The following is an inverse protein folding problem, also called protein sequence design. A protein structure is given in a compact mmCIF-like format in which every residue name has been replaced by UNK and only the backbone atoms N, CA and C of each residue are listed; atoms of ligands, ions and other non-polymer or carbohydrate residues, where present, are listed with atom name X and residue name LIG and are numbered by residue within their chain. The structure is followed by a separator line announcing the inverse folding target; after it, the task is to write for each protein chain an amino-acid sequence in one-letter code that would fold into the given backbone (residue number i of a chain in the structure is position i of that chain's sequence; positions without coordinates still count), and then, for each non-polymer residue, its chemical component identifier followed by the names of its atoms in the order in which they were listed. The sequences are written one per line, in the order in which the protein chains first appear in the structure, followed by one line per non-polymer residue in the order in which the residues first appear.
data_IF_324665662868
#
_entry.id   IF_324665662868
#
_cell.length_a   1.000
_cell.length_b   1.000
_cell.length_c   1.000
_cell.angle_alpha   90.00
_cell.angle_beta   90.00
_cell.angle_gamma   90.00
#
_symmetry.space_group_name_H-M   'P 1'
#
loop_
_entity.id
_entity.type
_entity.pdbx_description
1 polymer ?
#
# COMPACT_ATOMS: atom_id res chain seq x y z
N UNK A 1 24.45 69.30 -19.81
CA UNK A 1 23.57 69.18 -20.45
C UNK A 1 23.15 67.41 -20.34
N UNK A 2 22.81 67.17 -19.03
CA UNK A 2 23.04 65.79 -18.36
C UNK A 2 21.54 65.64 -17.95
N UNK A 3 20.63 64.72 -19.22
CA UNK A 3 19.40 64.31 -18.99
C UNK A 3 19.78 62.64 -18.18
N UNK A 4 19.18 62.61 -17.15
CA UNK A 4 18.90 61.48 -16.64
C UNK A 4 17.66 61.32 -16.91
N UNK A 5 17.48 59.69 -17.92
CA UNK A 5 16.24 59.33 -18.26
C UNK A 5 16.29 58.02 -17.14
N UNK A 6 15.05 58.24 -16.44
CA UNK A 6 14.66 57.19 -15.60
C UNK A 6 13.50 56.29 -16.17
N UNK A 7 14.18 55.18 -16.14
CA UNK A 7 13.08 53.95 -16.37
C UNK A 7 12.86 53.52 -15.46
N UNK A 8 11.14 54.19 -15.42
CA UNK A 8 10.18 53.23 -14.62
C UNK A 8 10.18 51.75 -14.78
N UNK A 9 10.71 50.82 -14.56
CA UNK A 9 10.13 49.30 -14.55
C UNK A 9 9.14 48.73 -13.86
N UNK A 10 7.78 49.35 -14.37
CA UNK A 10 6.39 48.52 -13.80
C UNK A 10 6.21 47.23 -13.70
N UNK A 11 6.72 46.10 -12.27
CA UNK A 11 6.43 45.07 -12.68
C UNK A 11 5.11 44.93 -12.01
N UNK A 12 4.44 44.62 -12.77
CA UNK A 12 2.97 44.15 -12.47
C UNK A 12 2.98 42.60 -11.72
N UNK A 13 3.28 42.18 -10.48
CA UNK A 13 2.88 41.46 -9.79
C UNK A 13 1.38 41.22 -9.41
N UNK A 14 0.93 40.60 -10.49
CA UNK A 14 -1.05 40.18 -10.05
C UNK A 14 -0.83 39.03 -8.89
N UNK A 15 -0.54 38.88 -8.19
CA UNK A 15 -1.53 38.45 -7.16
C UNK A 15 -2.59 37.67 -7.59
N UNK A 16 -2.49 36.47 -8.05
CA UNK A 16 -3.93 35.54 -8.35
C UNK A 16 -4.56 35.59 -7.11
N UNK A 17 -5.78 36.11 -6.31
CA UNK A 17 -6.31 35.94 -5.68
C UNK A 17 -7.27 34.83 -6.10
N UNK A 18 -6.76 33.60 -5.76
CA UNK A 18 -7.97 32.70 -5.50
C UNK A 18 -8.96 32.66 -4.99
N UNK A 19 -10.25 32.78 -5.31
CA UNK A 19 -11.66 32.88 -4.34
C UNK A 19 -11.67 31.36 -3.40
N UNK A 20 -11.11 31.30 -2.30
CA UNK A 20 -11.15 29.98 -1.24
C UNK A 20 -12.53 29.96 -0.69
N UNK A 21 -13.33 28.56 -1.24
CA UNK A 21 -14.74 28.61 -0.41
C UNK A 21 -14.44 28.33 1.23
N UNK A 22 -15.38 28.42 1.88
CA UNK A 22 -15.47 28.21 3.71
C UNK A 22 -15.07 26.41 3.67
N UNK A 23 -15.28 25.85 2.96
CA UNK A 23 -15.01 24.36 2.78
C UNK A 23 -13.84 24.10 2.66
N UNK A 24 -12.69 24.98 1.58
CA UNK A 24 -11.80 24.21 1.46
C UNK A 24 -10.92 25.02 3.09
N UNK A 25 -11.15 26.21 3.33
CA UNK A 25 -10.67 26.85 5.00
C UNK A 25 -11.23 25.66 5.77
N UNK A 26 -12.16 24.97 5.97
CA UNK A 26 -12.19 23.90 6.70
C UNK A 26 -11.28 22.91 6.95
N UNK A 27 -11.27 22.17 5.20
CA UNK A 27 -10.34 21.62 5.39
C UNK A 27 -9.03 22.07 5.63
N UNK A 28 -8.44 22.63 5.17
CA UNK A 28 -7.17 22.86 5.72
C UNK A 28 -6.76 22.76 7.13
N UNK A 29 -7.35 23.30 8.26
CA UNK A 29 -7.37 23.20 9.47
C UNK A 29 -7.35 21.81 10.01
N UNK A 30 -7.80 20.85 8.99
CA UNK A 30 -8.01 19.36 9.96
C UNK A 30 -6.73 18.39 9.17
N UNK A 31 -6.41 18.05 10.33
CA UNK A 31 -4.59 17.64 10.49
C UNK A 31 -4.35 16.27 11.00
N UNK A 32 -5.16 16.05 12.20
CA UNK A 32 -5.28 15.10 13.12
C UNK A 32 -6.38 13.74 12.81
N UNK A 33 -6.24 12.82 13.09
CA UNK A 33 -7.51 11.98 13.31
C UNK A 33 -8.86 12.66 13.86
N UNK A 34 -8.24 12.89 15.24
CA UNK A 34 -9.58 13.54 16.14
C UNK A 34 -9.82 14.94 15.71
N UNK A 35 -9.27 15.35 14.73
CA UNK A 35 -10.09 16.88 13.33
C UNK A 35 -10.54 16.05 12.89
N UNK A 36 -10.54 15.11 12.11
CA UNK A 36 -11.06 14.22 10.94
C UNK A 36 -12.52 13.48 11.56
N UNK A 37 -12.41 12.76 12.65
CA UNK A 37 -13.05 12.10 13.36
C UNK A 37 -14.19 13.06 13.50
N UNK A 38 -14.02 14.41 14.15
CA UNK A 38 -14.84 15.79 14.73
C UNK A 38 -16.06 16.19 13.33
N UNK A 39 -14.87 16.58 12.21
CA UNK A 39 -15.37 16.80 10.66
C UNK A 39 -16.37 15.92 10.19
N UNK A 40 -15.93 14.63 10.36
CA UNK A 40 -16.93 13.25 9.73
C UNK A 40 -18.27 13.43 10.63
N UNK A 41 -18.10 13.65 11.94
CA UNK A 41 -19.50 13.59 12.75
C UNK A 41 -20.27 14.84 12.48
N UNK A 42 -19.58 15.39 12.56
CA UNK A 42 -20.77 17.13 12.54
C UNK A 42 -20.95 17.64 10.76
N UNK A 43 -20.23 16.83 9.85
CA UNK A 43 -20.99 17.38 8.72
C UNK A 43 -22.46 15.94 8.74
N UNK A 44 -22.34 14.61 9.28
CA UNK A 44 -23.46 13.89 9.14
C UNK A 44 -23.98 13.68 8.09
N UNK A 45 -23.08 13.89 6.87
CA UNK A 45 -23.24 12.84 5.88
C UNK A 45 -22.44 11.30 5.83
N UNK A 46 -23.19 10.69 4.95
CA UNK A 46 -22.40 9.14 4.39
C UNK A 46 -21.60 9.19 3.49
N UNK A 47 -21.53 10.16 2.68
CA UNK A 47 -20.83 10.17 1.40
C UNK A 47 -19.33 10.81 1.99
N UNK A 48 -19.20 11.30 3.06
CA UNK A 48 -18.06 12.01 3.67
C UNK A 48 -17.33 10.53 4.33
N UNK A 49 -16.07 10.29 3.99
CA UNK A 49 -15.48 9.49 4.83
C UNK A 49 -13.41 9.39 4.46
N UNK A 50 -13.39 9.11 5.34
CA UNK A 50 -11.92 8.65 4.80
C UNK A 50 -11.67 7.67 4.23
N UNK A 51 -10.39 7.60 3.22
CA UNK A 51 -10.39 6.26 2.64
C UNK A 51 -8.89 6.20 2.33
N UNK A 52 -8.37 4.68 2.40
CA UNK A 52 -6.91 4.07 2.27
C UNK A 52 -6.07 3.49 1.10
N UNK A 53 -5.71 4.64 0.43
CA UNK A 53 -5.38 4.39 -0.87
C UNK A 53 -4.28 3.89 -0.91
N UNK A 54 -3.69 1.96 -1.51
CA UNK A 54 -2.43 1.70 -1.67
C UNK A 54 -2.52 1.64 -3.15
N UNK A 55 -0.94 2.35 -3.31
CA UNK A 55 -0.02 2.43 -4.25
C UNK A 55 -0.35 1.47 -5.48
N UNK A 56 0.31 0.27 -5.09
CA UNK A 56 -0.17 -1.05 -5.72
C UNK A 56 -1.50 -1.92 -6.27
N UNK A 57 -2.39 -1.49 -5.03
CA UNK A 57 -4.11 -1.89 -5.74
C UNK A 57 -4.81 -0.62 -6.19
N UNK A 58 -4.17 0.38 -5.98
CA UNK A 58 -5.17 1.83 -6.52
C UNK A 58 -4.73 2.22 -7.65
N UNK A 59 -4.73 2.06 -8.78
CA UNK A 59 -4.39 2.50 -10.28
C UNK A 59 -5.58 3.64 -10.99
N UNK A 60 -6.27 4.00 -10.88
CA UNK A 60 -6.98 4.97 -11.06
C UNK A 60 -6.73 6.19 -11.37
N UNK A 61 -6.94 7.14 -12.06
CA UNK A 61 -6.30 8.34 -12.15
C UNK A 61 -6.22 9.08 -11.47
N UNK A 62 -7.72 9.33 -10.67
CA UNK A 62 -7.80 10.10 -9.03
C UNK A 62 -6.66 8.96 -8.24
N UNK A 63 -6.37 8.29 -8.14
CA UNK A 63 -5.61 7.61 -7.19
C UNK A 63 -4.35 7.92 -7.87
N UNK A 64 -3.61 7.99 -8.78
CA UNK A 64 -2.30 8.61 -9.15
C UNK A 64 -1.98 10.02 -9.23
N UNK A 65 -3.23 10.60 -9.09
CA UNK A 65 -2.97 12.10 -9.00
C UNK A 65 -2.70 12.09 -7.32
N UNK A 66 -3.84 11.89 -6.77
CA UNK A 66 -3.64 11.53 -5.07
C UNK A 66 -2.27 11.52 -4.24
N UNK A 67 -1.75 10.56 -5.17
CA UNK A 67 -0.39 9.72 -4.73
C UNK A 67 0.68 11.09 -5.24
N UNK A 68 1.00 12.26 -5.79
CA UNK A 68 1.67 12.51 -6.13
C UNK A 68 1.61 13.94 -5.25
N UNK A 69 0.68 14.09 -4.20
CA UNK A 69 -0.02 15.07 -3.44
C UNK A 69 0.92 14.59 -2.55
N UNK A 70 1.71 15.88 -1.50
CA UNK A 70 1.69 15.82 -0.10
C UNK A 70 0.97 15.84 0.77
N UNK A 71 0.95 15.35 2.37
CA UNK A 71 0.31 15.44 3.35
C UNK A 71 0.03 16.85 3.44
N UNK A 72 -1.54 17.17 3.04
CA UNK A 72 -1.83 18.31 3.19
C UNK A 72 -2.79 18.42 1.56
N UNK A 73 -2.43 18.11 1.13
CA UNK A 73 -2.59 18.45 -0.41
C UNK A 73 -4.09 18.26 -0.73
N UNK A 74 -5.00 18.65 -1.44
CA UNK A 74 -5.77 18.76 -1.95
C UNK A 74 -6.59 18.33 -3.48
N UNK A 75 -6.54 17.20 -4.09
CA UNK A 75 -7.29 17.07 -5.06
C UNK A 75 -8.55 17.16 -5.45
N UNK A 76 -9.53 17.45 -6.30
CA UNK A 76 -11.09 17.96 -6.61
C UNK A 76 -11.28 17.90 -8.07
N UNK A 77 -12.72 16.80 -8.21
CA UNK A 77 -13.22 16.77 -8.63
C UNK A 77 -14.93 17.33 -8.69
N UNK A 78 -15.28 17.36 -10.04
CA UNK A 78 -16.29 18.56 -10.34
C UNK A 78 -17.28 17.54 -11.35
N UNK A 79 -18.60 17.36 -10.74
CA UNK A 79 -19.77 17.26 -11.83
C UNK A 79 -20.75 18.29 -11.97
N UNK A 80 -22.10 18.53 -12.10
CA UNK A 80 -22.97 19.07 -12.68
C UNK A 80 -23.58 19.71 -11.35
N UNK A 81 -23.57 18.87 -10.79
CA UNK A 81 -24.64 18.89 -9.16
C UNK A 81 -23.59 18.77 -7.73
N UNK A 82 -22.39 18.11 -7.87
CA UNK A 82 -21.17 18.71 -6.62
C UNK A 82 -19.72 18.13 -7.23
N UNK A 83 -19.29 19.33 -6.12
CA UNK A 83 -18.02 19.34 -6.02
C UNK A 83 -17.36 18.07 -4.89
N UNK A 84 -16.45 17.50 -5.58
CA UNK A 84 -15.50 16.61 -3.97
C UNK A 84 -14.42 16.89 -3.86
N UNK A 85 -13.93 17.12 -2.37
CA UNK A 85 -12.68 17.10 -2.15
C UNK A 85 -11.95 15.86 -1.89
N UNK A 86 -10.66 16.02 -2.02
CA UNK A 86 -10.18 14.36 -1.47
C UNK A 86 -8.87 15.30 -1.07
N UNK A 87 -8.60 15.46 0.08
CA UNK A 87 -7.54 15.83 1.40
C UNK A 87 -6.43 14.56 1.65
N UNK A 88 -5.49 14.31 1.46
CA UNK A 88 -4.60 13.52 2.21
C UNK A 88 -4.17 13.95 3.15
N UNK A 89 -4.64 13.40 3.88
CA UNK A 89 -4.12 13.64 5.31
C UNK A 89 -3.57 12.66 6.32
N UNK A 90 -2.27 11.88 5.59
CA UNK A 90 -1.83 10.98 6.09
C UNK A 90 -0.73 10.10 4.53
N UNK A 91 0.17 10.19 4.81
CA UNK A 91 0.98 9.54 3.72
C UNK A 91 2.30 8.61 4.07
N UNK A 92 2.27 7.36 3.95
CA UNK A 92 3.37 6.83 4.72
C UNK A 92 4.13 6.22 3.32
N UNK A 93 5.44 5.65 3.25
CA UNK A 93 6.15 4.94 2.89
C UNK A 93 6.53 3.67 3.37
N UNK A 94 6.40 2.64 2.97
CA UNK A 94 6.92 1.48 3.61
C UNK A 94 7.92 0.53 2.60
N UNK A 95 9.09 0.17 3.42
CA UNK A 95 9.81 -1.54 2.26
C UNK A 95 8.47 -2.64 2.44
N UNK A 96 8.35 -2.81 1.20
CA UNK A 96 7.35 -4.21 1.41
C UNK A 96 8.07 -5.83 0.03
N UNK A 97 7.28 -6.51 0.66
CA UNK A 97 8.20 -7.55 0.21
C UNK A 97 7.18 -8.49 -0.56
N UNK A 98 7.61 -9.77 -1.24
CA UNK A 98 6.88 -10.35 -2.05
C UNK A 98 7.55 -11.60 -2.16
N UNK A 99 6.81 -12.72 -1.93
CA UNK A 99 7.56 -14.18 -2.34
C UNK A 99 6.78 -15.02 -2.49
N UNK A 100 6.85 -16.01 -2.97
CA UNK A 100 5.89 -17.23 -3.24
C UNK A 100 6.33 -18.41 -2.43
N UNK A 101 5.18 -18.99 -1.38
CA UNK A 101 5.43 -20.16 -0.91
C UNK A 101 4.65 -21.07 -0.41
N UNK A 102 4.84 -22.46 0.15
CA UNK A 102 4.29 -23.61 0.07
C UNK A 102 4.13 -23.69 1.77
N UNK A 103 3.32 -23.46 2.24
CA UNK A 103 2.57 -24.19 3.63
C UNK A 103 2.16 -25.47 3.74
N UNK A 104 3.30 -26.20 4.89
CA UNK A 104 2.94 -27.37 4.67
C UNK A 104 1.94 -27.74 6.40
N UNK A 105 0.97 -27.67 6.19
CA UNK A 105 0.33 -27.90 7.69
C UNK A 105 -0.97 -29.15 7.78
N UNK A 106 -0.40 -29.98 8.42
CA UNK A 106 -1.17 -31.06 9.10
C UNK A 106 -1.90 -31.47 10.32
N UNK A 107 -2.69 -31.64 10.87
CA UNK A 107 -2.51 -31.85 12.40
C UNK A 107 -2.72 -33.24 12.79
N UNK A 108 -2.99 -34.20 11.59
CA UNK A 108 -2.36 -35.63 11.18
C UNK A 108 -1.05 -36.41 10.66
N UNK A 109 -0.91 -35.67 10.31
CA UNK A 109 1.19 -36.12 10.04
C UNK A 109 2.28 -35.80 10.99
N UNK A 110 3.03 -36.50 11.33
CA UNK A 110 4.37 -36.72 11.81
C UNK A 110 5.12 -35.66 11.15
N UNK A 111 6.25 -34.70 12.08
CA UNK A 111 7.06 -34.03 11.16
C UNK A 111 8.17 -34.76 9.92
N UNK A 112 7.81 -36.08 10.51
CA UNK A 112 8.94 -36.71 9.29
C UNK A 112 8.28 -36.93 7.92
N UNK A 113 6.98 -37.11 8.22
CA UNK A 113 6.47 -36.81 7.09
C UNK A 113 6.29 -35.67 6.16
N UNK A 114 5.87 -34.79 6.75
CA UNK A 114 6.25 -33.12 6.25
C UNK A 114 7.56 -32.76 5.79
N UNK A 115 8.70 -33.27 6.42
CA UNK A 115 10.06 -32.94 5.60
C UNK A 115 10.23 -33.93 4.10
N UNK A 116 9.76 -35.33 4.44
CA UNK A 116 9.71 -36.12 3.24
C UNK A 116 8.78 -35.68 2.02
N UNK A 117 7.84 -34.29 2.35
CA UNK A 117 7.22 -34.02 1.41
C UNK A 117 7.85 -32.48 1.14
N UNK A 118 8.38 -31.76 1.93
CA UNK A 118 9.02 -30.52 1.55
C UNK A 118 10.07 -31.28 0.91
N UNK A 119 10.93 -32.03 0.94
CA UNK A 119 12.18 -32.74 0.21
C UNK A 119 11.99 -33.12 -1.22
N UNK A 120 10.60 -33.10 -1.25
CA UNK A 120 10.06 -34.38 -2.54
C UNK A 120 9.71 -33.03 -3.43
N UNK A 121 9.25 -31.81 -2.91
CA UNK A 121 8.87 -30.74 -3.42
C UNK A 121 9.94 -29.90 -4.31
N UNK A 122 10.93 -29.53 -3.18
CA UNK A 122 12.41 -29.09 -3.56
C UNK A 122 12.99 -30.25 -4.75
N UNK A 123 13.00 -30.88 -4.55
CA UNK A 123 13.41 -31.97 -6.25
C UNK A 123 12.88 -31.73 -7.10
N UNK A 124 11.32 -31.64 -6.59
CA UNK A 124 10.64 -31.63 -8.04
C UNK A 124 10.77 -30.11 -9.07
N UNK A 125 11.19 -29.29 -8.13
CA UNK A 125 11.18 -28.13 -8.51
C UNK A 125 12.66 -27.82 -9.39
N UNK A 126 13.61 -27.91 -8.41
CA UNK A 126 14.89 -28.50 -9.41
C UNK A 126 14.98 -29.70 -10.14
N UNK A 127 13.89 -30.44 -10.39
CA UNK A 127 13.91 -30.93 -11.89
C UNK A 127 13.12 -30.22 -13.06
N UNK A 128 12.37 -29.21 -12.84
CA UNK A 128 11.91 -28.03 -13.47
C UNK A 128 10.49 -28.16 -13.08
N UNK A 129 9.48 -28.59 -12.77
CA UNK A 129 8.34 -27.89 -12.09
C UNK A 129 8.38 -26.64 -11.77
N UNK A 130 7.30 -26.24 -11.91
CA UNK A 130 7.04 -24.51 -12.06
C UNK A 130 6.76 -24.79 -10.29
N UNK A 131 7.22 -23.68 -9.52
CA UNK A 131 6.80 -23.24 -8.16
C UNK A 131 5.42 -23.22 -7.86
N UNK A 132 4.64 -22.16 -9.23
CA UNK A 132 2.89 -21.91 -9.20
C UNK A 132 2.21 -23.29 -9.08
N UNK A 133 3.00 -24.51 -10.20
CA UNK A 133 2.30 -25.86 -10.05
C UNK A 133 2.35 -26.34 -8.80
N UNK A 134 2.97 -26.57 -8.19
CA UNK A 134 3.79 -27.16 -6.71
C UNK A 134 2.93 -26.20 -5.28
N UNK A 135 2.72 -25.56 -5.43
CA UNK A 135 2.33 -24.36 -4.82
C UNK A 135 0.73 -24.76 -4.85
N UNK A 136 -0.09 -24.78 -5.97
CA UNK A 136 -1.10 -25.52 -5.78
C UNK A 136 -1.55 -26.48 -5.59
N UNK A 137 -0.96 -27.21 -5.74
CA UNK A 137 -0.53 -29.01 -5.38
C UNK A 137 -0.63 -29.25 -3.87
N UNK A 138 0.38 -28.33 -3.35
CA UNK A 138 1.00 -28.76 -2.03
C UNK A 138 0.74 -28.10 -0.55
N UNK A 139 0.61 -26.56 -0.96
CA UNK A 139 0.21 -25.99 -0.39
C UNK A 139 -1.13 -25.82 0.45
N UNK A 140 -1.21 -25.81 1.90
CA UNK A 140 -2.53 -25.49 2.65
C UNK A 140 -3.00 -24.62 2.76
N UNK A 141 -2.43 -23.19 2.42
CA UNK A 141 -2.56 -22.11 2.64
C UNK A 141 -3.06 -21.14 1.72
N UNK A 142 -4.69 -20.17 1.87
CA UNK A 142 -5.25 -19.52 0.60
C UNK A 142 -4.17 -19.22 -0.64
N UNK A 143 -2.62 -19.14 0.02
CA UNK A 143 -1.66 -18.69 -1.22
C UNK A 143 -1.88 -19.55 -2.90
N UNK A 144 -2.00 -20.86 -2.01
CA UNK A 144 -2.35 -21.86 -3.34
C UNK A 144 -2.94 -21.78 -4.46
N UNK A 145 -3.96 -20.94 -3.88
CA UNK A 145 -5.36 -20.36 -5.46
C UNK A 145 -4.52 -19.64 -6.23
N UNK A 146 -3.29 -18.49 -5.92
CA UNK A 146 -2.24 -17.92 -6.49
C UNK A 146 -0.94 -18.70 -6.87
N UNK A 147 -0.73 -19.49 -7.29
CA UNK A 147 0.73 -20.20 -6.97
C UNK A 147 1.54 -20.00 -6.49
N UNK A 148 1.17 -20.02 -5.08
CA UNK A 148 1.89 -20.27 -3.67
C UNK A 148 2.09 -18.21 -3.50
N UNK A 149 1.72 -17.33 -4.44
CA UNK A 149 2.24 -16.03 -3.87
C UNK A 149 1.48 -15.18 -2.83
N UNK A 150 2.26 -14.13 -2.07
CA UNK A 150 1.77 -13.84 -1.10
C UNK A 150 1.34 -12.84 -1.39
N UNK A 151 1.41 -11.68 -2.18
CA UNK A 151 1.47 -10.65 -1.88
C UNK A 151 2.40 -9.93 -1.53
N UNK A 152 2.13 -8.37 -1.70
CA UNK A 152 3.12 -7.48 -1.06
C UNK A 152 2.46 -7.01 0.80
N UNK A 153 3.33 -7.75 1.41
CA UNK A 153 3.37 -7.54 2.75
C UNK A 153 4.53 -6.79 3.37
N UNK A 154 4.53 -6.20 4.32
CA UNK A 154 5.27 -5.51 5.32
C UNK A 154 5.39 -6.43 6.58
N UNK A 155 6.35 -5.91 7.40
CA UNK A 155 6.56 -6.49 8.74
C UNK A 155 5.25 -6.03 9.46
N UNK A 156 4.41 -6.95 9.92
CA UNK A 156 3.69 -7.20 10.89
C UNK A 156 4.02 -7.43 12.52
N UNK A 157 3.31 -6.07 13.86
CA UNK A 157 4.03 -5.96 14.92
C UNK A 157 3.58 -7.29 15.22
N UNK A 158 2.57 -8.29 14.65
CA UNK A 158 1.51 -9.31 15.44
C UNK A 158 1.93 -10.65 15.09
N UNK A 159 2.80 -10.83 13.81
CA UNK A 159 3.10 -11.83 13.12
C UNK A 159 4.21 -12.04 12.71
N UNK A 160 4.99 -12.28 13.53
CA UNK A 160 6.82 -12.12 13.34
C UNK A 160 7.56 -12.93 12.60
N UNK A 161 6.73 -14.47 12.49
CA UNK A 161 8.06 -15.76 12.39
C UNK A 161 8.64 -15.54 10.81
N UNK A 162 7.34 -16.00 10.30
CA UNK A 162 7.44 -15.63 8.90
C UNK A 162 8.04 -14.75 7.87
N UNK A 163 7.84 -13.94 8.37
CA UNK A 163 8.19 -12.26 7.84
C UNK A 163 9.19 -11.97 8.11
N UNK A 164 9.99 -12.33 9.43
CA UNK A 164 11.17 -11.86 10.40
C UNK A 164 12.52 -12.97 9.01
N UNK A 165 11.98 -14.01 8.87
CA UNK A 165 13.27 -14.96 8.12
C UNK A 165 12.71 -14.30 6.61
N UNK A 166 11.86 -14.10 6.04
CA UNK A 166 11.98 -13.47 4.47
C UNK A 166 12.75 -11.96 4.31
N UNK A 167 12.55 -11.20 5.64
CA UNK A 167 13.13 -9.50 5.18
C UNK A 167 14.43 -9.67 6.14
N UNK A 168 15.01 -10.49 6.91
CA UNK A 168 16.25 -10.70 7.36
C UNK A 168 17.32 -11.58 7.37
N UNK A 169 16.42 -12.62 6.66
CA UNK A 169 17.34 -13.56 5.75
C UNK A 169 18.01 -13.20 4.56
N UNK A 170 19.58 -13.48 4.66
CA UNK A 170 20.11 -13.01 3.25
C UNK A 170 19.78 -14.09 1.88
N UNK A 171 18.51 -14.09 1.45
CA UNK A 171 18.70 -14.98 0.34
C UNK A 171 18.30 -14.03 -1.07
N UNK A 172 18.94 -14.49 -2.12
CA UNK A 172 18.72 -13.93 -3.31
C UNK A 172 17.74 -14.00 -4.00
N UNK A 173 17.56 -13.52 -5.06
CA UNK A 173 16.69 -13.39 -6.17
C UNK A 173 16.26 -14.76 -6.92
N UNK A 174 15.41 -15.42 -6.51
CA UNK A 174 15.03 -17.04 -7.49
C UNK A 174 15.69 -17.78 -6.40
N UNK A 175 15.88 -17.32 -5.29
CA UNK A 175 16.44 -18.62 -4.30
C UNK A 175 15.64 -19.34 -3.52
N UNK A 176 15.62 -20.58 -3.54
CA UNK A 176 14.86 -21.22 -2.49
C UNK A 176 15.13 -21.20 -1.02
N UNK A 177 14.28 -21.08 -0.36
CA UNK A 177 15.44 -21.84 1.20
C UNK A 177 13.63 -22.29 1.66
N UNK A 178 13.74 -22.46 3.16
CA UNK A 178 13.18 -23.41 4.20
C UNK A 178 12.59 -22.91 5.41
N UNK A 179 11.33 -22.75 5.85
CA UNK A 179 11.39 -22.15 7.50
C UNK A 179 10.17 -22.86 8.00
N UNK A 180 10.56 -23.32 9.13
CA UNK A 180 9.68 -24.18 9.97
C UNK A 180 9.48 -23.58 11.38
N UNK A 181 8.13 -23.57 11.13
CA UNK A 181 7.41 -22.98 12.17
C UNK A 181 6.83 -23.73 13.51
N UNK A 182 7.95 -23.84 14.19
CA UNK A 182 7.34 -25.01 15.32
C UNK A 182 5.91 -24.94 16.00
N UNK A 183 6.08 -23.99 16.54
CA UNK A 183 4.46 -24.11 17.73
C UNK A 183 3.29 -24.11 16.67
N UNK A 184 3.23 -24.15 15.55
CA UNK A 184 2.19 -24.81 14.27
C UNK A 184 2.14 -25.74 14.38
N UNK A 185 3.52 -26.60 14.07
CA UNK A 185 4.02 -27.32 13.09
C UNK A 185 3.60 -27.30 11.34
N UNK A 186 4.19 -25.92 11.24
CA UNK A 186 4.12 -25.91 10.04
C UNK A 186 5.29 -25.40 8.75
N UNK A 187 5.06 -26.26 8.07
CA UNK A 187 6.41 -26.04 7.10
C UNK A 187 6.39 -25.58 5.97
N UNK A 188 7.50 -24.22 5.74
CA UNK A 188 7.38 -23.61 4.23
C UNK A 188 8.51 -23.83 3.57
N UNK A 189 8.23 -24.33 2.68
CA UNK A 189 9.18 -23.60 1.51
C UNK A 189 8.96 -22.23 0.94
N UNK A 190 10.07 -21.34 0.69
CA UNK A 190 9.68 -19.90 0.53
C UNK A 190 10.99 -19.81 -0.70
N UNK A 191 10.02 -18.87 -2.08
CA UNK A 191 11.08 -18.60 -3.61
C UNK A 191 10.76 -17.12 -3.18
N UNK A 192 11.94 -16.49 -3.44
CA UNK A 192 12.32 -15.12 -3.40
C UNK A 192 11.70 -14.84 -4.99
N UNK A 193 11.01 -13.86 -4.88
CA UNK A 193 10.19 -13.93 -6.42
C UNK A 193 10.34 -12.53 -6.59
N UNK A 194 10.61 -11.79 -6.27
CA UNK A 194 10.88 -10.20 -6.21
C UNK A 194 11.92 -9.44 -5.34
N UNK A 195 12.42 -8.42 -5.19
CA UNK A 195 13.10 -7.83 -4.77
C UNK A 195 12.59 -6.79 -3.82
N UNK A 196 12.52 -6.37 -2.87
CA UNK A 196 11.44 -5.34 -1.68
C UNK A 196 11.39 -4.11 -2.41
N UNK A 197 10.39 -3.53 -1.92
CA UNK A 197 10.22 -2.38 -2.91
C UNK A 197 9.27 -1.31 -1.54
N UNK A 198 9.57 0.10 -2.41
CA UNK A 198 9.00 0.59 -1.09
C UNK A 198 7.63 1.30 -1.75
N UNK A 199 6.74 0.96 -1.13
CA UNK A 199 5.12 1.16 -1.53
C UNK A 199 4.20 2.53 -0.77
N UNK A 200 3.85 3.34 -1.29
CA UNK A 200 3.06 4.20 -0.86
C UNK A 200 1.32 4.14 -0.45
N UNK A 201 0.98 4.48 1.23
CA UNK A 201 -0.17 4.48 1.13
C UNK A 201 -0.60 5.55 1.68
N UNK A 202 -1.57 6.13 0.95
CA UNK A 202 -2.30 7.62 2.03
C UNK A 202 -3.63 7.50 2.05
N UNK A 203 -3.60 7.98 3.43
CA UNK A 203 -5.46 8.00 3.79
C UNK A 203 -5.80 9.69 3.27
N UNK A 204 -6.63 9.33 2.70
CA UNK A 204 -7.58 10.64 2.33
C UNK A 204 -8.92 11.20 2.78
N UNK A 205 -8.90 12.38 3.18
CA UNK A 205 -10.27 12.76 3.64
C UNK A 205 -11.29 12.88 2.32
N UNK A 206 -12.47 12.10 2.07
CA UNK A 206 -13.39 12.46 0.85
C UNK A 206 -14.59 13.55 1.77
N UNK A 207 -14.49 14.71 0.68
CA UNK A 207 -16.02 15.04 1.24
C UNK A 207 -16.45 15.94 -0.19
N UNK A 208 -17.75 15.84 0.25
CA UNK A 208 -18.67 16.05 -0.86
C UNK A 208 -19.67 17.36 -0.73
N UNK A 209 -19.44 18.13 -1.44
CA UNK A 209 -20.14 19.54 -1.29
C UNK A 209 -21.37 19.53 -2.44
N UNK A 210 -22.29 19.65 -2.38
CA UNK A 210 -23.32 20.41 -3.18
C UNK A 210 -23.26 21.48 -4.08
N UNK A 211 -23.28 21.94 -4.98
CA UNK A 211 -23.46 22.90 -5.97
C UNK A 211 -24.83 23.61 -5.82
N UNK A 212 -24.99 24.92 -5.34
CA UNK A 212 -26.35 25.26 -5.41
C UNK A 212 -26.81 26.10 -6.92
#
# INVERSE_FOLDING_TARGET
MFKNLLTILFIAITSLLTAQTSLEKELEIIETPEQIDTFLKEKNSKKNKLITFNEEKHKTTLAKALFKLSKGGVEKTETEYYKTFYKVVDKTETINYRVSYIALESSNMKDSELKNIQSTIIKKYNDGASFDFLAKQYSSDKNANRGGDSGWFTQDKNNYDFEDVVINGSHSLNEIFTYNHTATNTYFIILKTYEPKTISEIKVLKVIENKD
#
